data_IF_345565886251
#
_entry.id   IF_345565886251
#
_cell.length_a   1.000
_cell.length_b   1.000
_cell.length_c   1.000
_cell.angle_alpha   90.00
_cell.angle_beta   90.00
_cell.angle_gamma   90.00
#
_symmetry.space_group_name_H-M   'P 1'
#
loop_
_entity.id
_entity.type
_entity.pdbx_description
1 polymer ?
#
# COMPACT_ATOMS: atom_id res chain seq x y z
N UNK A 1 -25.42 4.21 -9.78
CA UNK A 1 -27.00 3.56 -9.79
C UNK A 1 -27.29 3.26 -8.60
N UNK A 2 -27.41 4.45 -7.81
CA UNK A 2 -29.10 5.12 -7.04
C UNK A 2 -29.92 3.82 -6.87
N UNK A 3 -30.16 4.01 -5.46
CA UNK A 3 -31.33 2.77 -4.50
C UNK A 3 -31.72 3.62 -3.66
N UNK A 4 -32.53 4.60 -3.76
CA UNK A 4 -33.73 5.26 -3.02
C UNK A 4 -33.68 4.89 -1.43
N UNK A 5 -33.62 6.42 -1.03
CA UNK A 5 -33.89 7.06 0.32
C UNK A 5 -35.92 6.88 0.24
N UNK A 6 -36.52 6.84 1.44
CA UNK A 6 -37.91 7.40 1.80
C UNK A 6 -38.55 6.16 1.42
N UNK A 7 -39.47 5.98 3.03
CA UNK A 7 -40.74 6.39 3.05
C UNK A 7 -41.34 6.19 4.66
N UNK A 8 -41.22 7.03 5.83
CA UNK A 8 -41.61 7.00 6.98
C UNK A 8 -43.08 7.25 6.95
N UNK A 9 -44.10 5.92 7.30
CA UNK A 9 -44.99 6.28 8.55
C UNK A 9 -45.74 5.14 9.09
N UNK A 10 -46.05 4.90 10.25
CA UNK A 10 -46.83 4.36 10.71
C UNK A 10 -46.57 4.07 12.30
N UNK A 11 -46.85 4.91 12.97
CA UNK A 11 -47.38 5.07 14.70
C UNK A 11 -48.17 3.52 15.53
N UNK A 12 -47.66 3.09 16.34
CA UNK A 12 -48.34 2.07 17.14
C UNK A 12 -47.53 1.97 18.62
N UNK A 13 -48.53 2.72 19.42
CA UNK A 13 -48.05 2.59 20.69
C UNK A 13 -47.69 1.38 21.76
N UNK A 14 -46.75 1.36 22.20
CA UNK A 14 -46.83 -0.06 23.53
C UNK A 14 -45.30 -0.14 24.08
N UNK A 15 -45.70 -0.17 25.48
CA UNK A 15 -44.86 -0.08 26.85
C UNK A 15 -43.30 -1.02 26.04
N UNK A 16 -42.31 -0.63 26.49
CA UNK A 16 -41.12 -1.31 28.02
C UNK A 16 -40.26 -1.73 26.49
N UNK A 17 -39.11 -0.91 26.97
CA UNK A 17 -37.98 -1.73 27.06
C UNK A 17 -37.14 -2.82 26.25
N UNK A 18 -36.31 -2.22 25.17
CA UNK A 18 -35.05 -3.09 25.18
C UNK A 18 -34.09 -2.49 23.65
N UNK A 19 -33.32 -1.90 24.41
CA UNK A 19 -32.31 -1.17 23.37
C UNK A 19 -31.43 -2.16 23.14
N UNK A 20 -32.02 -2.93 22.09
CA UNK A 20 -31.12 -3.61 20.94
C UNK A 20 -30.20 -2.75 20.19
N UNK A 21 -29.20 -2.16 20.80
CA UNK A 21 -27.49 -1.72 19.75
C UNK A 21 -27.81 -2.42 18.92
N UNK A 22 -27.78 -2.73 18.10
CA UNK A 22 -27.46 -3.18 17.09
C UNK A 22 -25.48 -3.52 16.66
N UNK A 23 -24.69 -3.58 17.65
CA UNK A 23 -23.45 -3.31 16.91
C UNK A 23 -22.79 -4.23 15.84
N UNK A 24 -22.93 -2.66 14.90
CA UNK A 24 -22.36 -3.21 13.35
C UNK A 24 -21.54 -2.59 13.91
N UNK A 25 -20.01 -3.77 13.86
CA UNK A 25 -18.94 -3.62 14.79
C UNK A 25 -17.83 -2.71 13.63
N UNK A 26 -17.96 -1.77 13.62
CA UNK A 26 -16.67 -1.07 12.58
C UNK A 26 -15.08 -1.93 12.58
N UNK A 27 -15.39 -2.93 12.13
CA UNK A 27 -13.82 -3.34 11.17
C UNK A 27 -13.34 -2.13 10.76
N UNK A 28 -12.98 -1.44 12.07
CA UNK A 28 -11.35 -0.86 12.27
C UNK A 28 -10.17 -1.56 11.62
N UNK A 29 -10.21 -1.47 10.13
CA UNK A 29 -9.12 -2.23 9.35
C UNK A 29 -8.00 -0.88 10.18
N UNK A 30 -7.11 -0.85 11.00
CA UNK A 30 -6.39 -0.29 11.34
C UNK A 30 -5.13 0.02 10.02
N UNK A 31 -5.59 1.12 9.18
CA UNK A 31 -4.29 1.98 8.18
C UNK A 31 -3.04 1.75 9.19
N UNK A 32 -2.46 1.23 9.80
CA UNK A 32 -1.24 1.33 10.34
C UNK A 32 -0.28 1.46 9.12
N UNK A 33 0.47 2.83 10.26
CA UNK A 33 1.09 3.59 9.07
C UNK A 33 2.47 3.49 8.71
N UNK A 34 2.97 2.51 7.41
CA UNK A 34 3.52 2.11 6.95
C UNK A 34 4.70 2.78 7.26
N UNK A 35 5.46 2.10 8.46
CA UNK A 35 6.73 2.61 8.85
C UNK A 35 7.97 1.85 8.44
N UNK A 36 8.82 1.77 8.76
CA UNK A 36 10.13 0.79 8.84
C UNK A 36 9.35 0.01 9.80
N UNK A 37 10.20 -1.37 9.27
CA UNK A 37 9.81 -2.51 10.19
C UNK A 37 10.54 -2.65 11.92
N UNK A 38 9.32 -2.33 12.76
CA UNK A 38 9.99 -1.97 14.10
C UNK A 38 10.35 -3.28 14.62
N UNK A 39 11.04 -3.46 15.77
CA UNK A 39 11.88 -4.71 16.33
C UNK A 39 12.69 -5.26 16.20
N UNK A 40 12.89 -5.52 14.90
CA UNK A 40 14.19 -6.24 14.14
C UNK A 40 15.28 -5.69 13.26
N UNK A 41 15.79 -6.12 12.39
CA UNK A 41 16.59 -5.79 11.83
C UNK A 41 16.16 -5.59 10.21
N UNK A 42 16.68 -4.12 9.80
CA UNK A 42 16.41 -3.50 8.77
C UNK A 42 17.45 -4.40 7.45
N UNK A 43 16.38 -5.08 6.72
CA UNK A 43 17.15 -6.31 5.61
C UNK A 43 16.89 -5.61 4.01
N UNK A 44 17.45 -4.44 3.63
CA UNK A 44 17.15 -3.78 2.74
C UNK A 44 17.88 -4.68 1.34
N UNK A 45 17.04 -4.45 0.28
CA UNK A 45 16.97 -5.01 -1.14
C UNK A 45 16.95 -3.54 -2.14
N UNK A 46 17.42 -3.65 -3.19
CA UNK A 46 17.67 -2.48 -3.97
C UNK A 46 16.62 -2.98 -5.48
N UNK A 47 15.96 -2.34 -5.52
CA UNK A 47 15.33 -2.71 -7.18
C UNK A 47 15.12 -1.04 -7.88
N UNK A 48 15.65 -1.02 -9.57
CA UNK A 48 15.34 -0.09 -10.69
C UNK A 48 14.03 0.16 -10.78
N UNK A 49 13.55 1.30 -11.36
CA UNK A 49 12.56 1.34 -11.21
C UNK A 49 11.36 1.11 -12.55
N UNK A 50 11.97 0.34 -13.73
CA UNK A 50 11.18 -0.61 -14.37
C UNK A 50 11.51 -2.44 -13.92
N UNK A 51 11.94 -2.77 -12.67
CA UNK A 51 12.07 -4.26 -12.00
C UNK A 51 11.27 -4.02 -11.36
N UNK A 52 10.08 -4.73 -11.79
CA UNK A 52 8.76 -5.40 -11.41
C UNK A 52 8.36 -6.68 -11.82
N UNK A 53 9.85 -7.20 -11.28
CA UNK A 53 9.74 -9.06 -11.77
C UNK A 53 9.64 -9.94 -10.84
N UNK A 54 10.40 -10.88 -11.23
CA UNK A 54 9.87 -12.35 -9.97
C UNK A 54 11.45 -11.82 -9.09
N UNK A 55 12.19 -11.01 -9.96
CA UNK A 55 13.34 -10.93 -8.42
C UNK A 55 13.44 -10.31 -7.29
N UNK A 56 12.27 -9.33 -7.47
CA UNK A 56 12.09 -8.19 -6.07
C UNK A 56 10.59 -9.20 -5.17
N UNK A 57 10.02 -10.31 -6.05
CA UNK A 57 9.51 -11.37 -5.47
C UNK A 57 10.87 -12.26 -4.16
N UNK A 58 11.35 -12.72 -5.23
CA UNK A 58 12.42 -13.18 -4.27
C UNK A 58 13.05 -12.95 -3.57
N UNK A 59 13.90 -11.71 -3.67
CA UNK A 59 14.41 -11.07 -2.47
C UNK A 59 13.58 -10.59 -1.19
N UNK A 60 12.20 -10.42 -1.02
CA UNK A 60 11.41 -10.40 -0.30
C UNK A 60 11.47 -11.62 0.57
N UNK A 61 11.41 -12.85 -0.56
CA UNK A 61 11.30 -14.02 0.18
C UNK A 61 12.40 -14.95 1.00
N UNK A 62 13.78 -14.07 0.71
CA UNK A 62 14.62 -14.47 0.94
C UNK A 62 15.07 -13.49 2.21
N UNK A 63 14.13 -12.72 2.67
CA UNK A 63 14.04 -12.08 3.71
C UNK A 63 14.34 -10.60 4.05
N UNK A 64 14.17 -10.01 2.61
CA UNK A 64 14.08 -8.74 2.56
C UNK A 64 12.81 -7.88 3.41
N UNK A 65 12.89 -6.62 3.77
CA UNK A 65 11.76 -6.38 4.66
C UNK A 65 12.00 -4.82 4.46
N UNK A 66 12.91 -4.27 3.47
CA UNK A 66 12.78 -3.05 3.17
C UNK A 66 13.31 -3.09 1.24
N UNK A 67 12.27 -2.54 1.44
CA UNK A 67 12.62 -2.65 -1.00
C UNK A 67 12.87 -1.12 -1.19
N UNK A 68 14.45 -0.69 -1.78
CA UNK A 68 14.39 0.89 -2.22
C UNK A 68 14.92 1.26 -3.79
N UNK A 69 13.70 1.58 -4.25
CA UNK A 69 13.63 2.58 -5.34
C UNK A 69 14.64 3.87 -5.67
N UNK A 70 15.12 3.13 -6.74
CA UNK A 70 16.28 4.85 -7.17
C UNK A 70 15.46 5.34 -8.15
N UNK A 71 14.95 6.65 -8.14
CA UNK A 71 14.34 7.17 -8.82
C UNK A 71 15.02 8.09 -9.91
N UNK A 72 16.19 8.30 -9.49
CA UNK A 72 16.99 9.27 -10.50
C UNK A 72 18.25 8.44 -11.34
N UNK A 73 18.35 8.75 -12.66
CA UNK A 73 19.45 8.13 -13.42
C UNK A 73 20.39 9.19 -13.82
N UNK A 74 21.92 8.76 -13.91
CA UNK A 74 22.83 9.78 -14.28
C UNK A 74 22.54 9.45 -16.00
N UNK A 75 22.17 10.68 -16.71
CA UNK A 75 21.87 10.39 -18.34
C UNK A 75 22.56 11.17 -18.99
N UNK A 76 22.98 11.10 -20.26
CA UNK A 76 23.23 12.51 -21.03
C UNK A 76 22.43 12.88 -22.11
N UNK A 77 22.13 14.15 -22.14
CA UNK A 77 21.08 14.84 -22.64
C UNK A 77 21.55 14.81 -24.59
N UNK A 78 21.19 15.55 -25.25
CA UNK A 78 21.15 15.88 -26.39
C UNK A 78 22.00 16.35 -27.21
N UNK A 79 22.76 16.89 -25.94
CA UNK A 79 24.40 17.36 -26.08
C UNK A 79 25.44 17.13 -25.44
N UNK A 80 25.29 15.68 -24.92
CA UNK A 80 25.87 14.97 -24.26
C UNK A 80 26.57 15.35 -22.62
N UNK A 81 25.95 16.08 -22.29
CA UNK A 81 25.99 16.66 -20.40
C UNK A 81 25.23 15.76 -19.60
N UNK A 82 26.29 15.11 -18.41
CA UNK A 82 25.39 14.88 -17.93
C UNK A 82 24.49 15.08 -16.89
N UNK A 83 22.81 14.61 -17.02
CA UNK A 83 21.85 15.31 -16.13
C UNK A 83 20.82 14.41 -15.52
N UNK A 84 20.37 14.46 -14.58
CA UNK A 84 19.67 13.82 -13.48
C UNK A 84 18.30 13.59 -14.15
N UNK A 85 18.33 12.26 -14.92
CA UNK A 85 16.65 12.03 -15.23
C UNK A 85 15.98 11.29 -14.67
N UNK A 86 14.71 11.65 -13.81
CA UNK A 86 13.65 10.73 -13.29
C UNK A 86 13.47 9.97 -13.52
N UNK A 87 13.12 8.58 -13.50
CA UNK A 87 11.74 7.49 -14.13
C UNK A 87 11.12 7.25 -12.98
N UNK A 88 10.06 7.54 -13.12
CA UNK A 88 9.69 6.95 -11.43
C UNK A 88 8.00 6.03 -12.47
N UNK A 89 7.99 4.59 -12.48
CA UNK A 89 6.98 4.01 -12.61
C UNK A 89 5.94 3.61 -11.30
N UNK A 90 4.67 4.33 -10.39
CA UNK A 90 4.44 4.21 -9.52
C UNK A 90 3.40 3.16 -9.86
N UNK A 91 2.74 3.01 -10.86
CA UNK A 91 2.06 1.81 -10.91
C UNK A 91 2.66 0.23 -10.57
N UNK A 92 3.72 0.43 -11.39
CA UNK A 92 4.58 -1.52 -11.24
C UNK A 92 5.08 -1.04 -9.34
N UNK A 93 5.54 0.00 -8.71
CA UNK A 93 5.91 -0.09 -7.55
C UNK A 93 4.75 -0.89 -6.59
N UNK A 94 3.38 0.00 -6.89
CA UNK A 94 1.84 -0.08 -6.32
C UNK A 94 1.80 -1.54 -6.63
N UNK A 95 1.95 -2.23 -7.55
CA UNK A 95 1.32 -3.73 -8.29
C UNK A 95 2.33 -4.90 -7.47
N UNK A 96 3.58 -4.68 -7.14
CA UNK A 96 4.85 -5.51 -6.27
C UNK A 96 4.62 -5.06 -5.01
N UNK A 97 3.97 -3.87 -4.48
CA UNK A 97 3.56 -3.61 -3.06
C UNK A 97 1.98 -4.43 -2.54
N UNK A 98 1.21 -4.75 -3.25
CA UNK A 98 -0.15 -5.12 -3.38
C UNK A 98 0.37 -6.56 -3.57
N UNK A 99 1.25 -7.14 -4.46
CA UNK A 99 1.56 -9.03 -4.44
C UNK A 99 2.06 -8.84 -3.61
N UNK A 100 3.39 -8.40 -2.81
CA UNK A 100 4.00 -8.81 -1.56
C UNK A 100 2.88 -9.18 -0.31
N UNK A 101 2.49 -8.20 -0.69
CA UNK A 101 0.61 -7.91 0.94
C UNK A 101 0.03 -9.38 0.41
N UNK A 102 -0.14 -9.59 -0.41
CA UNK A 102 -0.93 -10.77 -0.75
C UNK A 102 -0.67 -12.11 -0.44
N UNK A 103 1.14 -11.72 -0.47
CA UNK A 103 1.80 -13.62 -0.59
C UNK A 103 1.86 -13.45 1.02
N UNK A 104 1.67 -12.08 1.75
CA UNK A 104 1.64 -12.27 3.20
C UNK A 104 3.83 -12.49 3.68
N UNK A 105 4.28 -11.46 2.65
CA UNK A 105 5.74 -10.89 2.66
C UNK A 105 5.89 -9.56 2.88
N UNK A 106 5.78 -8.76 4.61
CA UNK A 106 5.57 -7.51 4.79
C UNK A 106 7.21 -6.97 4.22
N UNK A 107 6.86 -5.87 3.26
CA UNK A 107 7.85 -5.38 2.92
C UNK A 107 7.73 -3.50 3.34
N UNK A 108 8.76 -2.90 3.50
CA UNK A 108 8.25 -1.16 3.78
C UNK A 108 8.89 -0.96 2.38
N UNK A 109 8.56 -0.01 1.74
CA UNK A 109 9.28 0.30 0.02
C UNK A 109 9.31 2.06 0.32
N UNK A 110 10.96 2.35 -0.18
CA UNK A 110 11.05 3.20 0.16
C UNK A 110 11.63 4.31 -1.22
N UNK A 111 11.32 5.37 -1.26
CA UNK A 111 11.75 5.91 -2.94
C UNK A 111 12.51 6.92 -2.49
N UNK A 112 13.66 6.30 -3.35
CA UNK A 112 14.86 7.87 -3.51
C UNK A 112 14.98 8.10 -4.51
N UNK A 113 14.54 9.73 -4.24
CA UNK A 113 14.46 10.79 -5.67
C UNK A 113 16.49 11.33 -5.85
#
# INVERSE_FOLDING_TARGET
>A
IIGCIAMLHATFRGRLATFAISMIGARLAAVTAEGLPVGGHIIGAYGNWGQCDEQMFRVAEEGANVLFWFAANLVADGDGKPVIATSLNLTCVANVSRTLRLRKLPTTHLISI
#
